data_IF_870465979356
#
_entry.id   IF_870465979356
#
_cell.length_a   1.000
_cell.length_b   1.000
_cell.length_c   1.000
_cell.angle_alpha   90.00
_cell.angle_beta   90.00
_cell.angle_gamma   90.00
#
_symmetry.space_group_name_H-M   'P 1'
#
loop_
_entity.id
_entity.type
_entity.pdbx_description
1 polymer ?
#
# COMPACT_ATOMS: atom_id res chain seq x y z
N UNK A 1 -17.34 0.99 18.02
CA UNK A 1 -16.96 1.23 16.85
C UNK A 1 -16.63 -0.36 16.73
N UNK A 2 -17.17 -0.73 15.62
CA UNK A 2 -16.60 -2.32 14.85
C UNK A 2 -14.92 -2.41 14.38
N UNK A 3 -14.67 -3.25 15.11
CA UNK A 3 -12.96 -3.38 14.44
C UNK A 3 -13.22 -4.02 13.39
N UNK A 4 -12.32 -3.45 12.14
CA UNK A 4 -12.62 -3.81 10.69
C UNK A 4 -11.13 -4.87 11.30
N UNK A 5 -10.81 -6.14 10.57
CA UNK A 5 -9.76 -6.62 10.21
C UNK A 5 -8.71 -6.32 8.93
N UNK A 6 -9.50 -6.11 8.03
CA UNK A 6 -9.05 -5.60 6.53
C UNK A 6 -8.58 -4.49 6.84
N UNK A 7 -9.09 -3.36 8.01
CA UNK A 7 -8.74 -1.87 8.07
C UNK A 7 -7.86 -2.03 8.51
N UNK A 8 -7.53 -2.75 10.04
CA UNK A 8 -6.21 -3.15 10.82
C UNK A 8 -5.18 -3.19 9.61
N UNK A 9 -5.25 -4.52 9.22
CA UNK A 9 -4.25 -4.75 8.17
C UNK A 9 -3.59 -3.74 6.96
N UNK A 10 -4.86 -2.94 6.23
CA UNK A 10 -3.97 -2.12 5.83
C UNK A 10 -3.71 -1.42 6.17
N UNK A 11 -3.92 -1.04 7.40
CA UNK A 11 -2.92 0.63 8.04
C UNK A 11 -1.92 -0.27 8.36
N UNK A 12 -1.91 -1.68 9.09
CA UNK A 12 -0.62 -1.89 9.30
C UNK A 12 0.82 -2.02 8.26
N UNK A 13 -0.21 -2.07 6.79
CA UNK A 13 0.59 -2.59 5.13
C UNK A 13 1.15 -0.98 5.33
N UNK A 14 -0.04 -0.11 5.34
CA UNK A 14 0.65 1.36 5.04
C UNK A 14 1.66 2.40 5.58
N UNK A 15 1.78 1.30 7.36
CA UNK A 15 2.70 1.81 8.27
C UNK A 15 4.32 0.94 7.46
N UNK A 16 4.31 -0.14 6.96
CA UNK A 16 5.30 -0.52 5.87
C UNK A 16 5.75 -0.04 5.26
N UNK A 17 4.69 0.85 4.13
CA UNK A 17 5.00 1.84 3.31
C UNK A 17 5.64 2.95 3.57
N UNK A 18 5.37 3.27 4.50
CA UNK A 18 5.74 5.05 5.12
C UNK A 18 7.63 4.78 5.49
N UNK A 19 7.64 3.22 6.29
CA UNK A 19 9.13 3.21 6.43
C UNK A 19 10.40 2.71 5.37
N UNK A 20 9.10 1.76 4.26
CA UNK A 20 10.28 1.90 3.46
C UNK A 20 10.31 3.17 2.47
N UNK A 21 8.93 4.13 2.17
CA UNK A 21 9.28 5.23 2.07
C UNK A 21 11.05 6.10 1.80
N UNK A 22 10.93 6.14 3.68
CA UNK A 22 11.81 6.53 4.66
C UNK A 22 13.09 5.98 4.19
N UNK A 23 13.08 4.71 4.03
CA UNK A 23 14.58 4.25 3.98
C UNK A 23 14.84 4.24 2.42
N UNK A 24 13.93 4.45 1.57
CA UNK A 24 13.80 4.58 0.02
C UNK A 24 14.61 5.91 -0.64
N UNK A 25 13.93 6.94 0.33
CA UNK A 25 14.36 8.47 0.03
C UNK A 25 15.84 9.14 0.91
N UNK A 26 16.13 8.66 2.14
CA UNK A 26 16.69 8.93 2.80
C UNK A 26 18.49 8.27 2.60
N UNK A 27 18.08 6.72 2.10
CA UNK A 27 19.16 5.73 1.97
C UNK A 27 19.77 5.70 0.91
N UNK A 28 18.54 5.50 -0.34
CA UNK A 28 18.86 4.73 -1.32
C UNK A 28 19.02 6.61 -2.36
N UNK A 29 18.26 7.42 -2.00
CA UNK A 29 17.77 8.86 -2.89
C UNK A 29 17.05 8.33 -4.10
N UNK A 30 16.27 7.57 -3.90
CA UNK A 30 14.99 7.27 -4.87
C UNK A 30 13.89 7.75 -4.27
N UNK A 31 13.22 8.84 -5.61
CA UNK A 31 12.20 9.66 -5.54
C UNK A 31 11.18 9.84 -6.17
N UNK A 32 11.29 9.01 -6.92
CA UNK A 32 10.25 9.05 -8.45
C UNK A 32 9.27 7.86 -7.95
N UNK A 33 10.22 6.84 -7.92
CA UNK A 33 8.84 5.59 -7.55
C UNK A 33 8.41 5.35 -5.94
N UNK A 34 9.66 5.51 -5.23
CA UNK A 34 9.01 5.71 -3.73
C UNK A 34 7.97 6.38 -3.37
N UNK A 35 7.79 7.68 -4.19
CA UNK A 35 6.55 8.56 -4.04
C UNK A 35 5.33 7.53 -4.76
N UNK A 36 5.32 7.24 -5.73
CA UNK A 36 4.08 6.46 -6.12
C UNK A 36 3.97 5.63 -5.46
N UNK A 37 4.60 4.64 -4.84
CA UNK A 37 4.45 3.71 -3.55
C UNK A 37 3.68 4.09 -2.52
N UNK A 38 4.75 5.14 -2.26
CA UNK A 38 3.73 5.94 -1.08
C UNK A 38 1.95 5.97 -1.32
N UNK A 39 1.48 7.29 -2.45
CA UNK A 39 0.72 7.35 -2.52
C UNK A 39 -0.06 6.06 -2.55
N UNK A 40 0.05 5.17 -3.63
CA UNK A 40 -0.72 4.23 -3.59
C UNK A 40 -1.12 2.96 -2.27
N UNK A 41 0.31 2.78 -2.11
CA UNK A 41 0.05 1.98 -1.05
C UNK A 41 -1.00 2.40 0.35
N UNK A 42 -0.78 3.88 0.52
CA UNK A 42 -1.18 4.49 1.90
C UNK A 42 -2.71 5.00 1.07
N UNK A 43 -2.97 4.50 0.34
CA UNK A 43 -4.45 4.67 -0.35
C UNK A 43 -5.08 3.26 -0.29
N UNK A 44 -4.72 2.17 -0.23
CA UNK A 44 -5.01 0.90 -0.59
C UNK A 44 -6.20 1.29 1.51
N UNK A 45 -5.32 1.83 2.16
CA UNK A 45 -6.08 2.02 3.70
C UNK A 45 -7.20 2.50 3.25
N UNK A 46 -6.83 4.29 3.11
CA UNK A 46 -8.07 5.29 2.64
C UNK A 46 -9.03 4.60 1.97
N UNK A 47 -9.20 4.17 0.70
CA UNK A 47 -10.45 3.46 0.45
C UNK A 47 -10.84 2.04 1.47
N UNK A 48 -10.16 1.32 1.77
CA UNK A 48 -10.58 0.32 2.58
C UNK A 48 -11.62 1.48 4.23
N UNK A 49 -11.08 2.06 4.79
CA UNK A 49 -11.14 3.20 5.70
C UNK A 49 -12.49 3.51 5.08
N UNK A 50 -12.91 4.20 4.37
CA UNK A 50 -14.08 4.73 3.94
C UNK A 50 -14.93 3.79 3.07
N UNK A 51 -14.73 2.18 3.09
CA UNK A 51 -15.63 1.11 3.26
C UNK A 51 -15.80 1.09 4.16
N UNK A 52 -15.93 1.32 5.21
CA UNK A 52 -16.08 0.62 6.72
C UNK A 52 -17.25 1.63 7.23
N UNK A 53 -17.29 2.66 6.71
CA UNK A 53 -17.75 3.68 6.87
C UNK A 53 -19.40 4.43 6.03
N UNK A 54 -19.21 3.40 4.60
CA UNK A 54 -19.97 3.46 3.30
C UNK A 54 -21.89 3.55 3.66
N UNK A 55 -22.28 4.46 3.25
CA UNK A 55 -24.02 4.33 3.19
C UNK A 55 -24.30 3.14 2.62
N UNK A 56 -24.05 2.47 1.81
CA UNK A 56 -24.67 1.00 0.95
C UNK A 56 -23.75 0.33 0.76
N UNK A 57 -24.34 -0.90 0.29
CA UNK A 57 -23.43 -1.89 -0.45
C UNK A 57 -23.07 -1.64 -1.55
N UNK A 58 -23.27 -1.06 -2.56
CA UNK A 58 -23.16 -0.71 -4.01
C UNK A 58 -21.47 0.12 -2.96
N UNK A 59 -21.62 1.36 -2.26
CA UNK A 59 -20.65 2.02 -2.21
C UNK A 59 -19.43 1.56 -1.30
N UNK A 60 -19.75 0.52 -0.41
CA UNK A 60 -18.69 -0.24 0.28
C UNK A 60 -17.92 -1.12 -1.13
N UNK A 61 -18.74 -1.53 -1.86
CA UNK A 61 -17.89 -2.51 -2.82
C UNK A 61 -17.11 -1.84 -3.79
N UNK A 62 -17.69 -0.54 -4.05
CA UNK A 62 -16.90 0.45 -4.61
C UNK A 62 -15.40 0.96 -4.34
N UNK A 63 -15.79 1.38 -3.01
CA UNK A 63 -14.52 1.75 -1.92
C UNK A 63 -13.70 0.23 -1.88
N UNK A 64 -14.00 -0.85 -1.56
CA UNK A 64 -13.01 -1.86 -1.76
C UNK A 64 -12.28 -2.59 -3.10
N UNK A 65 -13.28 -1.85 -4.57
CA UNK A 65 -12.25 -2.07 -5.48
C UNK A 65 -11.44 -1.14 -5.55
N UNK A 66 -11.48 0.12 -5.39
CA UNK A 66 -10.20 1.21 -5.35
C UNK A 66 -9.51 0.94 -4.32
N UNK A 67 -9.61 -0.03 -3.60
CA UNK A 67 -8.26 -0.12 -2.22
C UNK A 67 -7.70 -1.73 -2.98
N UNK A 68 -8.25 -2.53 -4.44
CA UNK A 68 -7.87 -3.67 -4.69
C UNK A 68 -7.50 -2.54 -5.80
N UNK A 69 -7.09 -1.53 -6.60
CA UNK A 69 -6.78 -1.15 -7.92
C UNK A 69 -5.36 -0.53 -7.47
N UNK A 70 -5.57 -0.14 -6.01
CA UNK A 70 -4.41 0.72 -4.97
C UNK A 70 -2.84 -0.28 -5.02
N UNK A 71 -3.47 -1.61 -4.41
CA UNK A 71 -3.24 -2.89 -4.38
C UNK A 71 -2.28 -3.10 -5.22
N UNK A 72 -3.23 -2.98 -6.44
CA UNK A 72 -2.48 -3.64 -7.59
C UNK A 72 -1.42 -2.93 -8.21
N UNK A 73 -1.31 -1.30 -8.18
CA UNK A 73 -0.46 -0.45 -7.95
C UNK A 73 0.94 -0.40 -7.38
N UNK A 74 0.43 -0.81 -5.75
CA UNK A 74 1.61 -0.82 -5.12
C UNK A 74 2.38 -1.77 -5.43
N UNK A 75 1.86 -3.24 -6.08
CA UNK A 75 2.73 -4.09 -6.65
C UNK A 75 3.42 -4.08 -7.52
N UNK A 76 3.15 -3.07 -8.71
CA UNK A 76 3.91 -2.67 -9.81
C UNK A 76 5.08 -1.98 -9.54
N UNK A 77 5.04 -1.06 -8.71
CA UNK A 77 5.76 -0.17 -8.06
C UNK A 77 6.92 -0.93 -7.07
N UNK A 78 6.73 -1.59 -6.52
CA UNK A 78 7.83 -2.72 -5.70
C UNK A 78 8.17 -3.47 -6.59
N UNK A 79 7.41 -4.01 -7.84
CA UNK A 79 8.03 -4.72 -8.61
C UNK A 79 9.80 -3.87 -9.33
N UNK A 80 9.21 -3.21 -9.59
CA UNK A 80 9.91 -1.97 -10.27
C UNK A 80 10.86 -1.59 -9.08
N UNK A 81 10.76 -1.39 -7.73
CA UNK A 81 11.82 -0.71 -7.14
C UNK A 81 12.56 -2.11 -7.04
N UNK A 82 12.01 -3.08 -6.96
CA UNK A 82 12.86 -4.75 -6.97
C UNK A 82 14.25 -4.80 -8.07
N UNK A 83 13.19 -4.34 -9.53
CA UNK A 83 14.28 -4.73 -10.51
C UNK A 83 14.74 -3.75 -11.01
N UNK A 84 14.67 -2.54 -10.16
CA UNK A 84 16.13 -1.45 -10.51
C UNK A 84 17.08 -1.65 -9.85
N UNK A 85 16.76 -2.11 -8.66
CA UNK A 85 18.19 -2.47 -7.87
C UNK A 85 17.95 -2.28 -6.25
N UNK A 86 16.76 -1.32 -6.34
CA UNK A 86 17.00 0.00 -5.19
C UNK A 86 15.94 -1.35 -3.51
N UNK A 87 15.40 -2.30 -3.60
CA UNK A 87 14.93 -3.28 -3.00
C UNK A 87 15.48 -4.60 -3.20
N UNK A 88 16.00 -5.02 -2.02
CA UNK A 88 16.89 -6.33 -1.84
C UNK A 88 15.31 -7.51 -2.11
N UNK A 89 15.97 -8.60 -2.76
CA UNK A 89 15.00 -9.76 -2.60
C UNK A 89 14.29 -10.24 -1.51
N UNK A 90 14.91 -10.55 -0.06
CA UNK A 90 13.98 -10.87 1.03
C UNK A 90 12.76 -9.93 1.46
N UNK A 91 13.50 -8.47 1.37
CA UNK A 91 12.65 -7.49 1.83
C UNK A 91 11.05 -7.08 0.49
N UNK A 92 11.67 -7.65 -0.73
CA UNK A 92 10.53 -7.38 -1.52
C UNK A 92 9.39 -8.52 -1.11
N UNK A 93 10.15 -9.72 -1.01
CA UNK A 93 9.13 -11.02 -1.09
C UNK A 93 8.66 -10.76 0.43
N UNK A 94 9.01 -10.35 1.13
CA UNK A 94 8.38 -9.61 2.97
C UNK A 94 7.28 -9.06 2.15
N UNK A 95 7.43 -7.56 2.02
CA UNK A 95 6.52 -6.75 1.47
C UNK A 95 5.36 -6.95 1.00
N UNK A 96 5.87 -7.52 -0.48
CA UNK A 96 5.04 -7.77 -1.71
C UNK A 96 3.76 -8.98 -1.09
N UNK A 97 3.98 -9.71 -0.33
CA UNK A 97 3.51 -10.93 0.39
C UNK A 97 2.27 -10.27 1.12
N UNK A 98 2.90 -9.31 1.91
CA UNK A 98 1.75 -8.26 2.91
C UNK A 98 0.56 -7.57 1.63
N UNK A 99 1.57 -7.40 0.60
CA UNK A 99 0.50 -6.45 -0.27
C UNK A 99 -0.94 -7.39 -1.14
#
# INVERSE_FOLDING_TARGET
>A
MAKSIALEKAIQFALRIVKLYKYLTEEKKEFVLSKQMLVSGTFIAKHVKAATVAESRGNFGSEMFKGMQMASDTELWLFLLHEGGWLEDKYFESINTDC
#
